data_IF_958519458612
#
_entry.id   IF_958519458612
#
_cell.length_a   1.000
_cell.length_b   1.000
_cell.length_c   1.000
_cell.angle_alpha   90.00
_cell.angle_beta   90.00
_cell.angle_gamma   90.00
#
_symmetry.space_group_name_H-M   'P 1'
#
loop_
_entity.id
_entity.type
_entity.pdbx_description
1 polymer ?
#
# COMPACT_ATOMS: atom_id res chain seq x y z
N UNK A 1 -6.89 9.75 -20.03
CA UNK A 1 -6.50 9.22 -19.30
C UNK A 1 -6.22 9.69 -17.58
N UNK A 2 -7.66 9.76 -17.25
CA UNK A 2 -8.09 11.06 -16.10
C UNK A 2 -7.48 10.33 -14.91
N UNK A 3 -5.85 10.67 -14.37
CA UNK A 3 -5.74 10.39 -12.87
C UNK A 3 -6.65 11.15 -11.97
N UNK A 4 -7.89 10.14 -11.88
CA UNK A 4 -8.45 10.92 -10.40
C UNK A 4 -7.45 11.41 -9.05
N UNK A 5 -8.17 13.20 -8.48
CA UNK A 5 -7.10 13.74 -7.97
C UNK A 5 -7.68 13.32 -6.29
N UNK A 6 -7.68 11.90 -6.10
CA UNK A 6 -8.39 11.85 -4.71
C UNK A 6 -6.72 12.01 -4.18
N UNK A 7 -6.74 13.81 -3.88
CA UNK A 7 -6.04 14.29 -2.32
C UNK A 7 -6.32 13.80 -1.18
N UNK A 8 -6.10 12.19 -0.55
CA UNK A 8 -6.52 11.70 0.56
C UNK A 8 -5.36 12.55 1.52
N UNK A 9 -5.47 12.48 2.40
CA UNK A 9 -4.27 12.80 3.44
C UNK A 9 -3.32 11.60 3.24
N UNK A 10 -3.00 11.61 2.80
CA UNK A 10 -1.99 10.10 1.97
C UNK A 10 -0.82 10.15 3.79
N UNK A 11 -1.83 9.06 4.48
CA UNK A 11 -0.95 7.80 5.35
C UNK A 11 -0.16 7.50 4.25
N UNK A 12 1.27 7.39 5.35
CA UNK A 12 2.32 7.26 4.17
C UNK A 12 2.32 5.60 3.90
N UNK A 13 2.08 5.19 2.35
CA UNK A 13 1.52 4.56 1.63
C UNK A 13 2.85 3.92 1.30
N UNK A 14 3.60 2.58 1.98
CA UNK A 14 4.58 1.85 1.33
C UNK A 14 4.06 0.64 0.67
N UNK A 15 4.87 0.24 -0.53
CA UNK A 15 4.25 -0.83 -1.27
C UNK A 15 5.91 -1.85 -1.47
N UNK A 16 6.09 -2.73 -1.11
CA UNK A 16 7.18 -3.91 -1.67
C UNK A 16 6.70 -5.06 -2.30
N UNK A 17 7.61 -5.68 -2.84
CA UNK A 17 7.66 -6.81 -3.56
C UNK A 17 8.38 -7.60 -3.04
N UNK A 18 7.96 -8.93 -2.66
CA UNK A 18 8.15 -9.76 -2.07
C UNK A 18 9.29 -10.90 -3.38
N UNK A 19 10.68 -11.13 -3.49
CA UNK A 19 11.24 -11.64 -4.47
C UNK A 19 11.26 -13.64 -4.18
N UNK A 20 10.30 -13.56 -3.29
CA UNK A 20 10.86 -14.80 -2.80
C UNK A 20 9.24 -15.50 -3.15
N UNK A 21 8.08 -14.65 -2.82
CA UNK A 21 6.19 -15.24 -3.56
C UNK A 21 6.38 -14.48 -4.67
N UNK A 22 6.65 -13.27 -5.32
CA UNK A 22 6.57 -12.42 -6.09
C UNK A 22 5.14 -11.56 -5.93
N UNK A 23 4.86 -11.89 -4.60
CA UNK A 23 3.65 -11.08 -3.82
C UNK A 23 3.71 -9.74 -3.42
N UNK A 24 2.75 -8.95 -3.24
CA UNK A 24 2.84 -7.40 -3.05
C UNK A 24 2.70 -7.17 -1.33
N UNK A 25 2.87 -6.44 -1.14
CA UNK A 25 2.94 -5.95 0.29
C UNK A 25 2.39 -4.48 0.87
N UNK A 26 1.39 -4.10 0.94
CA UNK A 26 0.76 -3.05 1.15
C UNK A 26 1.32 -2.90 2.35
N UNK A 27 1.69 -1.94 3.19
CA UNK A 27 1.81 -1.12 4.36
C UNK A 27 0.84 0.58 4.12
N UNK A 28 0.50 0.61 5.28
CA UNK A 28 -0.68 1.35 5.23
C UNK A 28 -0.36 2.26 6.66
N UNK A 29 0.14 3.47 6.97
CA UNK A 29 0.40 3.83 8.73
C UNK A 29 -0.93 4.56 8.77
N UNK A 30 -1.66 4.53 9.82
CA UNK A 30 -3.01 4.70 10.32
C UNK A 30 -2.54 5.14 11.73
N UNK A 31 -3.84 6.07 12.56
CA UNK A 31 -3.44 6.66 13.66
C UNK A 31 -3.90 5.81 14.93
N UNK A 32 -3.74 4.20 14.49
CA UNK A 32 -3.86 3.11 15.25
C UNK A 32 -2.73 1.79 15.01
N UNK A 33 -1.54 2.67 14.17
CA UNK A 33 -0.41 2.07 13.90
C UNK A 33 -0.81 1.49 11.96
N UNK A 34 0.19 0.56 12.10
CA UNK A 34 0.89 0.05 10.14
C UNK A 34 0.17 -1.22 10.46
N UNK A 35 -1.08 -0.83 9.38
CA UNK A 35 -1.79 -2.09 8.76
C UNK A 35 -0.62 -2.60 7.60
N UNK A 36 -1.12 -4.22 7.92
CA UNK A 36 -0.20 -4.52 6.06
C UNK A 36 -1.11 -5.65 5.48
N UNK A 37 -1.29 -5.44 4.22
CA UNK A 37 -2.34 -6.47 3.07
C UNK A 37 -0.92 -7.39 2.30
N UNK A 38 -1.22 -8.41 2.32
CA UNK A 38 -0.80 -9.15 0.92
C UNK A 38 -1.34 -9.32 -0.19
N UNK A 39 -1.42 -9.03 -0.97
CA UNK A 39 -2.00 -9.31 -2.58
C UNK A 39 -1.51 -10.28 -3.47
N UNK A 40 -1.86 -11.52 -3.72
CA UNK A 40 -1.11 -12.25 -4.94
C UNK A 40 -1.58 -11.27 -6.01
N UNK A 41 -0.50 -11.92 -7.05
CA UNK A 41 -0.58 -11.02 -8.72
C UNK A 41 -2.30 -12.08 -9.19
#
# INVERSE_FOLDING_TARGET
>A
MHGDETRATESPLRIELCPDTGRIRVHRETALGTFTRTIDR
#
